data_IF_707567986621
#
_entry.id   IF_707567986621
#
_cell.length_a   1.000
_cell.length_b   1.000
_cell.length_c   1.000
_cell.angle_alpha   90.00
_cell.angle_beta   90.00
_cell.angle_gamma   90.00
#
_symmetry.space_group_name_H-M   'P 1'
#
loop_
_entity.id
_entity.type
_entity.pdbx_description
1 polymer ?
#
# COMPACT_ATOMS: atom_id res chain seq x y z
N UNK A 1 -4.48 -36.81 34.01
CA UNK A 1 -3.44 -35.36 34.69
C UNK A 1 -2.33 -35.42 33.67
N UNK A 2 -2.69 -34.09 32.68
CA UNK A 2 -1.36 -33.74 31.69
C UNK A 2 -0.58 -32.46 32.70
N UNK A 3 0.39 -32.31 33.00
CA UNK A 3 1.36 -31.77 33.46
C UNK A 3 1.94 -30.40 32.43
N UNK A 4 0.86 -29.66 31.89
CA UNK A 4 1.97 -28.93 30.58
C UNK A 4 2.36 -27.41 31.61
N UNK A 5 3.38 -27.96 32.37
CA UNK A 5 4.16 -26.66 32.77
C UNK A 5 5.21 -26.17 31.88
N UNK A 6 4.79 -25.49 30.56
CA UNK A 6 5.67 -24.46 29.42
C UNK A 6 5.28 -23.47 29.25
N UNK A 7 4.30 -22.68 29.95
CA UNK A 7 3.63 -21.16 29.84
C UNK A 7 4.41 -20.07 29.93
N UNK A 8 5.50 -20.11 31.08
CA UNK A 8 6.01 -19.06 30.97
C UNK A 8 7.57 -18.63 30.35
N UNK A 9 7.81 -19.15 29.19
CA UNK A 9 8.95 -18.63 28.66
C UNK A 9 8.76 -18.78 27.07
N UNK A 10 7.65 -18.88 26.71
CA UNK A 10 7.46 -18.60 25.03
C UNK A 10 7.08 -17.44 25.10
N UNK A 11 6.17 -17.15 26.42
CA UNK A 11 5.30 -15.47 26.37
C UNK A 11 6.73 -14.01 26.19
N UNK A 12 7.51 -14.53 27.44
CA UNK A 12 8.33 -13.21 27.35
C UNK A 12 9.59 -13.34 25.90
N UNK A 13 9.94 -14.63 25.02
CA UNK A 13 10.39 -14.90 23.70
C UNK A 13 9.48 -13.95 22.80
N UNK A 14 8.20 -13.98 23.08
CA UNK A 14 7.47 -13.24 21.92
C UNK A 14 7.00 -12.32 22.03
N UNK A 15 7.23 -11.83 23.59
CA UNK A 15 7.18 -10.17 23.46
C UNK A 15 8.90 -9.59 23.33
N UNK A 16 9.73 -9.88 23.15
CA UNK A 16 11.35 -9.56 22.99
C UNK A 16 10.64 -9.57 21.40
N UNK A 17 10.73 -10.96 20.65
CA UNK A 17 10.36 -10.82 19.04
C UNK A 17 9.69 -9.49 18.55
N UNK A 18 8.61 -9.41 19.31
CA UNK A 18 7.57 -8.71 18.85
C UNK A 18 8.14 -7.16 18.73
N UNK A 19 9.32 -6.84 19.80
CA UNK A 19 9.81 -5.46 19.74
C UNK A 19 10.60 -5.26 18.65
N UNK A 20 11.19 -6.40 17.97
CA UNK A 20 12.29 -6.71 16.86
C UNK A 20 11.73 -6.58 15.31
N UNK A 21 10.89 -7.26 15.21
CA UNK A 21 9.70 -7.52 14.06
C UNK A 21 9.59 -6.04 13.29
N UNK A 22 9.50 -5.06 14.57
CA UNK A 22 9.20 -3.60 13.64
C UNK A 22 10.61 -3.28 12.11
N UNK A 23 11.37 -3.48 13.38
CA UNK A 23 13.13 -3.29 12.98
C UNK A 23 13.54 -4.51 11.58
N UNK A 24 12.90 -5.74 11.87
CA UNK A 24 13.27 -7.00 11.42
C UNK A 24 12.53 -6.81 9.51
N UNK A 25 11.30 -5.82 9.49
CA UNK A 25 10.57 -5.62 8.53
C UNK A 25 10.90 -4.37 7.71
N UNK A 26 11.49 -3.54 8.55
CA UNK A 26 12.82 -2.18 7.84
C UNK A 26 13.70 -2.24 7.70
N UNK A 27 14.50 -3.94 7.94
CA UNK A 27 15.59 -4.05 7.33
C UNK A 27 16.51 -3.10 8.47
N UNK A 28 16.16 -2.77 9.54
CA UNK A 28 17.49 -1.81 10.65
C UNK A 28 17.75 -2.83 11.97
N UNK A 29 17.13 -3.62 11.52
CA UNK A 29 17.71 -4.72 12.66
C UNK A 29 19.01 -5.27 12.62
N UNK A 30 19.96 -5.59 13.20
CA UNK A 30 21.45 -6.35 13.38
C UNK A 30 20.77 -8.00 12.72
N UNK A 31 22.62 -8.48 12.98
CA UNK A 31 22.51 -9.87 12.10
C UNK A 31 21.75 -10.71 13.04
N UNK A 32 22.35 -10.63 14.30
CA UNK A 32 21.77 -11.41 15.39
C UNK A 32 20.46 -11.02 15.97
N UNK A 33 19.75 -10.25 16.09
CA UNK A 33 18.48 -10.03 15.85
C UNK A 33 17.74 -10.61 14.87
N UNK A 34 17.95 -10.19 13.64
CA UNK A 34 17.24 -11.17 12.25
C UNK A 34 17.52 -12.63 12.26
N UNK A 35 18.77 -13.19 13.10
CA UNK A 35 18.69 -14.77 13.28
C UNK A 35 18.08 -15.26 14.36
N UNK A 36 17.78 -14.42 15.47
CA UNK A 36 16.73 -15.05 16.62
C UNK A 36 15.26 -14.70 15.92
N UNK A 37 15.11 -13.87 14.94
CA UNK A 37 13.62 -13.44 14.67
C UNK A 37 13.20 -14.95 13.86
N UNK A 38 13.95 -15.22 12.99
CA UNK A 38 13.80 -16.19 12.09
C UNK A 38 13.67 -17.97 12.64
N UNK A 39 14.71 -17.84 13.54
CA UNK A 39 14.59 -19.31 14.38
C UNK A 39 13.03 -19.02 15.47
N UNK A 40 12.81 -17.90 15.69
CA UNK A 40 11.54 -17.63 16.76
C UNK A 40 9.91 -18.20 15.65
N UNK A 41 10.53 -17.21 14.98
CA UNK A 41 9.22 -16.99 13.00
C UNK A 41 8.54 -18.57 13.16
N UNK A 42 10.22 -19.45 13.00
CA UNK A 42 10.01 -21.08 12.77
C UNK A 42 9.33 -21.99 13.53
N UNK A 43 9.40 -21.56 14.60
CA UNK A 43 8.44 -22.53 16.08
C UNK A 43 7.17 -21.52 16.21
N UNK A 44 7.45 -20.64 16.29
CA UNK A 44 5.61 -19.86 16.95
C UNK A 44 5.04 -19.11 15.78
N UNK A 45 3.46 -20.08 15.65
CA UNK A 45 2.93 -19.37 14.78
C UNK A 45 2.41 -17.78 15.20
N UNK A 46 2.57 -18.05 16.35
CA UNK A 46 1.77 -16.59 17.02
C UNK A 46 2.36 -14.94 16.54
N UNK A 47 3.51 -15.26 16.63
CA UNK A 47 4.93 -13.98 16.02
C UNK A 47 4.40 -14.12 14.43
N UNK A 48 4.50 -15.25 13.69
CA UNK A 48 4.29 -15.13 12.40
C UNK A 48 2.59 -14.61 12.05
N UNK A 49 2.51 -14.79 12.56
CA UNK A 49 0.51 -14.05 12.18
C UNK A 49 0.86 -12.79 12.38
N UNK A 50 1.24 -12.00 13.61
CA UNK A 50 1.47 -10.54 13.75
C UNK A 50 2.80 -10.13 12.85
N UNK A 51 3.67 -11.05 12.12
CA UNK A 51 4.46 -10.24 11.39
C UNK A 51 3.65 -10.17 9.80
N UNK A 52 2.68 -11.05 9.67
CA UNK A 52 1.97 -10.67 8.26
C UNK A 52 0.88 -9.78 8.46
N UNK A 53 0.26 -9.37 9.84
CA UNK A 53 -0.76 -8.57 9.99
C UNK A 53 -0.19 -6.60 10.06
N UNK A 54 1.38 -6.94 10.14
CA UNK A 54 2.41 -5.91 10.13
C UNK A 54 2.52 -5.60 8.51
N UNK A 55 2.92 -6.50 7.77
CA UNK A 55 3.28 -6.28 6.66
C UNK A 55 1.41 -5.71 5.49
N UNK A 56 0.89 -6.16 6.23
CA UNK A 56 -0.63 -5.79 5.63
C UNK A 56 -0.78 -4.57 5.61
N UNK A 57 0.00 -3.93 6.98
CA UNK A 57 -0.34 -2.09 7.56
C UNK A 57 0.23 -1.48 6.13
N UNK A 58 2.01 -2.33 6.28
CA UNK A 58 2.51 -1.07 5.32
C UNK A 58 2.40 -0.87 3.56
N UNK A 59 1.89 -2.10 3.34
CA UNK A 59 0.90 -2.40 1.87
C UNK A 59 -0.03 -1.24 1.59
N UNK A 60 -1.41 -1.39 2.92
CA UNK A 60 -1.72 -0.37 2.84
C UNK A 60 -1.50 1.29 2.72
N UNK A 61 -0.60 1.33 3.62
CA UNK A 61 0.02 2.90 3.33
C UNK A 61 0.11 2.89 1.97
N UNK A 62 1.51 1.99 1.55
CA UNK A 62 1.95 2.48 0.16
C UNK A 62 0.71 2.78 -0.48
N UNK A 63 -0.43 1.43 -0.34
CA UNK A 63 -1.52 1.75 -1.28
C UNK A 63 -2.25 3.51 -1.05
N UNK A 64 -2.28 3.81 -0.52
CA UNK A 64 -3.09 4.82 0.53
C UNK A 64 -1.93 5.91 -0.54
N UNK A 65 -0.49 6.20 -0.60
CA UNK A 65 -0.10 7.13 -1.30
C UNK A 65 -0.01 6.95 -2.87
N UNK A 66 0.02 5.77 -3.11
CA UNK A 66 0.02 5.38 -4.43
C UNK A 66 -1.24 5.34 -5.46
N UNK A 67 -2.45 5.19 -4.06
CA UNK A 67 -4.06 6.04 -4.19
C UNK A 67 -4.24 7.43 -4.32
N UNK A 68 -3.44 7.64 -4.05
CA UNK A 68 -3.66 9.45 -4.08
C UNK A 68 -3.06 9.91 -5.57
N UNK A 69 -2.25 9.10 -5.99
CA UNK A 69 -2.11 9.29 -7.66
C UNK A 69 -3.24 8.50 -8.75
N UNK A 70 -4.20 8.08 -8.27
CA UNK A 70 -4.75 7.67 -8.82
C UNK A 70 -6.59 7.84 -8.97
N UNK A 71 -6.52 9.35 -8.84
CA UNK A 71 -7.12 9.84 -8.67
C UNK A 71 -7.26 11.46 -10.08
N UNK A 72 -6.38 11.07 -10.60
CA UNK A 72 -6.38 12.15 -12.21
C UNK A 72 -7.24 11.54 -13.18
N UNK A 73 -8.73 11.48 -13.07
CA UNK A 73 -9.49 12.04 -13.91
C UNK A 73 -9.32 13.21 -14.60
N UNK A 74 -8.37 13.91 -14.09
CA UNK A 74 -8.49 14.92 -14.93
C UNK A 74 -8.57 14.70 -16.28
N UNK A 75 -9.93 14.26 -17.08
CA UNK A 75 -10.16 14.27 -18.73
C UNK A 75 -9.30 16.25 -18.30
N UNK A 76 -8.25 16.45 -19.36
CA UNK A 76 -7.19 17.30 -19.44
C UNK A 76 -8.86 18.70 -20.08
N UNK A 77 -9.24 19.59 -18.52
CA UNK A 77 -10.58 20.37 -18.82
C UNK A 77 -9.73 21.29 -20.45
N UNK A 78 -8.64 21.84 -20.47
CA UNK A 78 -7.73 22.07 -21.54
C UNK A 78 -8.33 21.19 -22.72
N UNK A 79 -8.16 19.31 -23.02
CA UNK A 79 -8.99 18.97 -24.09
C UNK A 79 -9.73 19.07 -24.61
N UNK A 80 -10.84 18.79 -23.46
CA UNK A 80 -12.53 19.22 -24.11
C UNK A 80 -12.56 20.94 -24.58
N UNK A 81 -12.42 21.70 -24.08
CA UNK A 81 -12.53 22.83 -24.11
C UNK A 81 -11.52 23.24 -25.95
N UNK A 82 -10.64 23.03 -26.40
CA UNK A 82 -9.92 22.69 -27.52
C UNK A 82 -10.62 22.06 -28.15
N UNK A 83 -11.36 21.40 -28.05
CA UNK A 83 -11.95 20.32 -29.25
C UNK A 83 -13.46 20.86 -29.06
N UNK A 84 -13.67 21.21 -28.48
CA UNK A 84 -15.70 22.16 -28.15
C UNK A 84 -15.04 23.61 -29.20
N UNK A 85 -14.46 24.38 -29.06
CA UNK A 85 -13.54 25.38 -29.65
C UNK A 85 -13.62 25.27 -31.41
N UNK A 86 -12.66 24.10 -31.23
CA UNK A 86 -12.79 23.55 -32.74
C UNK A 86 -14.23 23.57 -33.91
N UNK A 87 -14.94 22.74 -32.84
CA UNK A 87 -16.08 22.33 -33.46
C UNK A 87 -16.90 23.60 -33.69
N UNK A 88 -17.14 24.30 -32.89
CA UNK A 88 -17.92 25.85 -32.66
C UNK A 88 -17.70 26.46 -33.88
N UNK A 89 -16.12 26.55 -34.06
CA UNK A 89 -15.69 27.34 -35.47
C UNK A 89 -16.25 26.20 -36.89
N UNK A 90 -15.96 25.00 -37.00
CA UNK A 90 -16.76 24.76 -37.83
C UNK A 90 -17.67 24.56 -38.21
N UNK A 91 -18.50 24.58 -37.19
CA UNK A 91 -20.19 24.64 -37.23
C UNK A 91 -20.79 26.23 -37.97
N UNK A 92 -19.76 27.07 -37.33
CA UNK A 92 -20.12 28.50 -37.67
C UNK A 92 -19.53 28.67 -39.23
N UNK A 93 -18.78 28.26 -39.63
CA UNK A 93 -18.39 28.74 -41.38
C UNK A 93 -19.06 28.06 -41.77
N UNK A 94 -19.73 26.70 -42.10
CA UNK A 94 -20.45 25.89 -42.83
C UNK A 94 -22.13 26.96 -42.60
N UNK A 95 -22.62 27.48 -41.54
CA UNK A 95 -23.31 28.28 -41.12
C UNK A 95 -23.09 29.25 -41.53
N UNK A 96 -22.40 30.02 -42.65
CA UNK A 96 -22.58 31.14 -42.85
C UNK A 96 -22.41 31.39 -44.83
N UNK A 97 -21.80 29.22 -45.03
CA UNK A 97 -22.10 29.42 -46.58
C UNK A 97 -23.18 29.03 -46.40
N UNK A 98 -24.03 28.57 -45.64
CA UNK A 98 -25.53 28.45 -45.94
C UNK A 98 -26.49 29.40 -46.00
N UNK A 99 -25.64 30.33 -45.27
CA UNK A 99 -26.63 32.08 -45.38
C UNK A 99 -25.94 32.68 -46.53
N UNK A 100 -25.26 32.42 -47.27
CA UNK A 100 -24.38 32.77 -48.09
C UNK A 100 -25.02 32.60 -49.98
N UNK A 101 -25.32 31.32 -49.76
CA UNK A 101 -25.96 31.00 -50.84
C UNK A 101 -27.57 30.43 -50.68
#
# INVERSE_FOLDING_TARGET
MVISNNIESEEVDCVQIKNIIPHYINHTASKEDIQKVEEHLSKCENCRNYLSTLWEKDDREIKQLVSSQNKRRGCDLFTIFVLGAAGVMVIFLVSLLFRKG
#
